data_IF_438458691672
#
_entry.id   IF_438458691672
#
_cell.length_a   1.000
_cell.length_b   1.000
_cell.length_c   1.000
_cell.angle_alpha   90.00
_cell.angle_beta   90.00
_cell.angle_gamma   90.00
#
_symmetry.space_group_name_H-M   'P 1'
#
loop_
_entity.id
_entity.type
_entity.pdbx_description
1 polymer ?
#
# COMPACT_ATOMS: atom_id res chain seq x y z
N UNK A 1 15.04 -27.49 -12.99
CA UNK A 1 13.93 -26.51 -12.83
C UNK A 1 12.70 -27.51 -12.86
N UNK A 2 12.02 -27.27 -12.23
CA UNK A 2 10.30 -27.96 -11.91
C UNK A 2 9.67 -27.37 -12.99
N UNK A 3 9.06 -28.04 -13.82
CA UNK A 3 8.13 -27.89 -15.26
C UNK A 3 6.82 -27.12 -14.48
N UNK A 4 5.83 -26.89 -15.00
CA UNK A 4 5.15 -25.91 -14.31
C UNK A 4 4.13 -27.24 -14.17
N UNK A 5 3.97 -27.90 -15.30
CA UNK A 5 3.30 -29.04 -15.12
C UNK A 5 3.63 -30.41 -14.02
N UNK A 6 5.05 -30.27 -13.89
CA UNK A 6 4.87 -31.41 -12.67
C UNK A 6 4.55 -30.46 -11.16
N UNK A 7 4.82 -29.37 -11.36
CA UNK A 7 3.68 -28.84 -9.63
C UNK A 7 2.62 -28.47 -9.67
N UNK A 8 1.92 -29.00 -11.03
CA UNK A 8 0.31 -28.82 -11.27
C UNK A 8 0.21 -30.39 -10.76
N UNK A 9 0.97 -31.23 -11.07
CA UNK A 9 0.58 -32.83 -10.62
C UNK A 9 0.92 -32.78 -8.90
N UNK A 10 2.10 -32.48 -8.47
CA UNK A 10 1.90 -32.75 -6.99
C UNK A 10 1.02 -31.99 -6.36
N UNK A 11 0.38 -30.92 -6.51
CA UNK A 11 -0.65 -30.27 -6.30
C UNK A 11 -2.20 -30.93 -5.89
N UNK A 12 -1.93 -31.61 -6.91
CA UNK A 12 -3.20 -32.59 -7.86
C UNK A 12 -2.99 -33.85 -6.22
N UNK A 13 -1.75 -34.76 -5.83
CA UNK A 13 -1.85 -35.33 -4.97
C UNK A 13 -2.03 -35.07 -3.28
N UNK A 14 -2.03 -33.49 -3.09
CA UNK A 14 -2.61 -33.26 -1.70
C UNK A 14 -3.76 -33.41 -1.59
N UNK A 15 -3.69 -33.32 0.06
CA UNK A 15 -5.36 -33.48 0.44
C UNK A 15 -6.30 -32.21 -0.27
N UNK A 16 -7.16 -32.02 -0.22
CA UNK A 16 -7.83 -30.31 -0.44
C UNK A 16 -7.65 -29.80 0.66
N UNK A 17 -7.45 -29.98 2.19
CA UNK A 17 -7.08 -29.33 3.32
C UNK A 17 -5.25 -28.21 2.59
N UNK A 18 -4.40 -29.64 2.25
CA UNK A 18 -3.47 -28.78 1.97
C UNK A 18 -3.43 -28.11 0.97
N UNK A 19 -4.36 -28.67 0.07
CA UNK A 19 -4.90 -27.42 -1.49
C UNK A 19 -5.08 -26.08 -0.89
N UNK A 20 -5.80 -25.73 0.18
CA UNK A 20 -6.49 -24.59 -0.23
C UNK A 20 -5.46 -24.27 0.98
N UNK A 21 -4.85 -24.46 2.00
CA UNK A 21 -3.30 -23.80 2.64
C UNK A 21 -2.70 -23.09 1.17
N UNK A 22 -2.23 -24.10 0.59
CA UNK A 22 -0.80 -24.04 -0.29
C UNK A 22 -2.06 -22.30 -1.29
N UNK A 23 -3.32 -22.96 -1.79
CA UNK A 23 -3.56 -21.47 -2.31
C UNK A 23 -3.58 -20.14 -1.42
N UNK A 24 -4.20 -20.26 -0.27
CA UNK A 24 -3.91 -19.17 0.71
C UNK A 24 -2.37 -18.27 0.56
N UNK A 25 -1.43 -19.66 0.78
CA UNK A 25 0.03 -19.11 0.87
C UNK A 25 0.39 -18.45 -0.50
N UNK A 26 0.03 -19.06 -1.55
CA UNK A 26 0.98 -18.46 -3.07
C UNK A 26 -0.38 -17.07 -3.50
N UNK A 27 -1.54 -16.87 -2.64
CA UNK A 27 -2.04 -15.74 -3.02
C UNK A 27 -1.43 -14.88 -2.16
N UNK A 28 -0.95 -14.58 -1.03
CA UNK A 28 -0.09 -13.99 0.45
C UNK A 28 0.70 -13.86 -0.94
N UNK A 29 1.66 -14.74 -1.64
CA UNK A 29 3.04 -14.34 -1.90
C UNK A 29 2.94 -13.71 -3.14
N UNK A 30 2.05 -14.05 -4.13
CA UNK A 30 1.59 -13.20 -5.15
C UNK A 30 1.44 -11.95 -4.94
N UNK A 31 0.44 -11.66 -4.21
CA UNK A 31 0.03 -10.22 -3.60
C UNK A 31 1.00 -9.43 -2.90
N UNK A 32 1.83 -9.93 -2.04
CA UNK A 32 3.36 -9.00 -1.48
C UNK A 32 4.24 -8.97 -2.78
N UNK A 33 4.60 -9.42 -4.18
CA UNK A 33 5.27 -9.55 -5.17
C UNK A 33 4.40 -8.37 -6.14
N UNK A 34 3.33 -8.19 -6.08
CA UNK A 34 2.81 -7.10 -6.89
C UNK A 34 2.23 -6.01 -5.98
N UNK A 35 2.40 -6.32 -4.44
CA UNK A 35 2.53 -4.71 -3.99
C UNK A 35 3.57 -4.39 -3.06
N UNK A 36 4.52 -4.51 -3.74
CA UNK A 36 5.76 -3.71 -3.61
C UNK A 36 5.64 -2.87 -4.53
N UNK A 37 4.95 -1.89 -3.57
CA UNK A 37 4.54 -0.15 -3.60
C UNK A 37 5.81 0.22 -3.40
N UNK A 38 5.62 1.14 -4.32
CA UNK A 38 7.21 1.98 -4.24
C UNK A 38 7.07 2.47 -2.80
N UNK A 39 7.93 2.52 -1.67
CA UNK A 39 8.78 2.71 -0.28
C UNK A 39 8.18 4.43 -0.81
N UNK A 40 6.83 5.04 -0.16
CA UNK A 40 6.40 5.95 0.00
C UNK A 40 7.42 6.38 0.68
N UNK A 41 8.04 8.06 0.31
CA UNK A 41 9.17 8.73 0.90
C UNK A 41 7.98 10.33 1.58
N UNK A 42 8.23 10.41 2.69
CA UNK A 42 7.56 11.84 3.35
C UNK A 42 8.08 13.26 1.90
N UNK A 43 8.69 12.97 2.04
CA UNK A 43 9.25 13.48 0.71
C UNK A 43 8.31 13.63 -0.84
N UNK A 44 7.46 12.23 -1.01
CA UNK A 44 6.37 12.16 -2.21
C UNK A 44 5.47 12.91 -2.15
N UNK A 45 5.02 13.54 -0.89
CA UNK A 45 4.18 15.09 -0.16
C UNK A 45 4.59 15.82 -0.44
N UNK A 46 5.32 16.75 -0.68
CA UNK A 46 5.96 18.28 -0.50
C UNK A 46 5.48 18.51 -1.89
N UNK A 47 5.04 19.83 -2.09
CA UNK A 47 4.12 20.63 -2.88
C UNK A 47 2.85 20.12 -3.14
N UNK A 48 2.43 18.85 -2.77
CA UNK A 48 1.12 18.96 -3.07
C UNK A 48 -0.06 19.88 -2.95
N UNK A 49 0.46 20.77 -1.82
CA UNK A 49 -0.57 21.62 -1.34
C UNK A 49 -0.23 23.45 -1.95
N UNK A 50 0.54 23.10 -2.46
CA UNK A 50 0.71 24.42 -3.24
C UNK A 50 0.04 25.27 -4.08
N UNK A 51 -0.88 24.68 -4.96
CA UNK A 51 -2.08 25.81 -5.69
C UNK A 51 -2.84 25.58 -4.60
N UNK A 52 -3.32 24.88 -3.62
CA UNK A 52 -4.52 25.52 -2.38
C UNK A 52 -3.59 26.47 -1.47
N UNK A 53 -2.51 26.58 -0.76
CA UNK A 53 -1.92 27.71 -0.27
C UNK A 53 -1.98 29.25 -1.10
N UNK A 54 -2.03 29.07 -2.84
CA UNK A 54 -1.55 30.12 -3.36
C UNK A 54 -2.49 31.65 -3.13
N UNK A 55 -1.36 32.44 -2.52
CA UNK A 55 -2.35 33.60 -2.59
C UNK A 55 -2.74 33.49 -1.06
N UNK A 56 -2.70 32.66 0.05
CA UNK A 56 -2.75 32.50 1.31
C UNK A 56 -1.37 33.29 1.85
N UNK A 57 -1.75 33.97 2.76
CA UNK A 57 -0.95 34.45 4.16
C UNK A 57 -0.50 33.60 4.89
N UNK A 58 0.02 32.67 5.21
CA UNK A 58 0.72 31.18 6.27
C UNK A 58 0.42 32.16 7.72
N UNK A 59 1.42 32.87 7.86
CA UNK A 59 1.06 33.68 9.13
C UNK A 59 -0.43 34.15 9.74
N UNK A 60 -0.94 34.62 8.72
CA UNK A 60 -2.82 35.49 8.70
C UNK A 60 -3.61 34.03 9.19
N UNK A 61 -2.88 33.22 8.09
CA UNK A 61 -3.99 31.61 8.34
C UNK A 61 -3.66 30.79 9.87
N UNK A 62 -2.73 31.20 10.31
CA UNK A 62 -1.80 30.29 11.60
C UNK A 62 -2.83 31.24 12.63
N UNK A 63 -2.91 32.72 12.51
CA UNK A 63 -3.25 33.58 13.81
C UNK A 63 -5.00 33.01 13.71
N UNK A 64 -5.62 33.73 12.33
CA UNK A 64 -6.90 32.91 12.21
C UNK A 64 -7.56 31.67 12.97
N UNK A 65 -6.43 30.60 13.07
CA UNK A 65 -6.91 29.10 13.38
C UNK A 65 -6.78 29.29 14.58
N UNK A 66 -5.80 30.30 15.69
CA UNK A 66 -5.42 30.06 16.89
C UNK A 66 -6.99 30.76 17.51
N UNK A 67 -6.88 32.02 17.30
CA UNK A 67 -8.19 33.17 17.77
C UNK A 67 -9.45 32.49 17.26
N UNK A 68 -9.53 31.34 16.93
CA UNK A 68 -10.69 30.54 16.40
C UNK A 68 -10.73 29.33 17.72
N UNK A 69 -9.75 28.91 18.29
CA UNK A 69 -9.62 28.14 19.25
C UNK A 69 -9.05 28.81 20.66
N UNK A 70 -8.98 30.28 20.65
CA UNK A 70 -9.46 30.70 22.08
C UNK A 70 -11.00 30.96 22.34
N UNK A 71 -11.26 29.99 23.01
CA UNK A 71 -12.55 29.94 22.80
C UNK A 71 -13.46 30.37 23.81
#
# INVERSE_FOLDING_TARGET
MATYQEICHQVQTLTPDEQLRLLEALAVMVRQRILVKPKHNIMDLEGLGKEIWHGLDAQEYVNQERDSWNG
#
